data_IF_938424771646
#
_entry.id   IF_938424771646
#
_cell.length_a   1.000
_cell.length_b   1.000
_cell.length_c   1.000
_cell.angle_alpha   90.00
_cell.angle_beta   90.00
_cell.angle_gamma   90.00
#
_symmetry.space_group_name_H-M   'P 1'
#
loop_
_entity.id
_entity.type
_entity.pdbx_description
1 polymer ?
#
# COMPACT_ATOMS: atom_id res chain seq x y z
N UNK A 1 20.71 -28.84 -24.22
CA UNK A 1 19.75 -27.82 -24.88
C UNK A 1 19.29 -27.42 -23.09
N UNK A 2 19.70 -26.57 -22.71
CA UNK A 2 19.61 -25.67 -21.47
C UNK A 2 18.76 -24.77 -21.69
N UNK A 3 17.65 -25.00 -21.32
CA UNK A 3 15.95 -24.15 -21.38
C UNK A 3 16.25 -23.37 -20.49
N UNK A 4 16.74 -22.08 -20.74
CA UNK A 4 16.98 -20.45 -20.30
C UNK A 4 15.73 -20.22 -19.42
N UNK A 5 14.95 -20.55 -18.41
CA UNK A 5 13.74 -20.06 -17.92
C UNK A 5 14.06 -18.25 -17.84
N UNK A 6 13.72 -17.75 -18.62
CA UNK A 6 13.24 -16.06 -17.92
C UNK A 6 12.51 -16.17 -17.15
N UNK A 7 13.57 -16.43 -15.57
CA UNK A 7 12.71 -15.81 -14.31
C UNK A 7 11.84 -14.34 -14.66
N UNK A 8 10.57 -14.28 -14.20
CA UNK A 8 9.76 -13.00 -14.30
C UNK A 8 10.72 -12.32 -13.29
N UNK A 9 10.94 -10.83 -14.10
CA UNK A 9 11.36 -9.97 -13.15
C UNK A 9 10.36 -9.45 -12.06
N UNK A 10 10.86 -9.37 -10.45
CA UNK A 10 9.66 -8.78 -9.69
C UNK A 10 9.24 -7.55 -10.41
N UNK A 11 8.14 -7.37 -9.53
CA UNK A 11 7.48 -5.91 -9.87
C UNK A 11 8.37 -4.53 -8.52
N UNK A 12 8.10 -4.94 -7.65
CA UNK A 12 9.23 -4.48 -7.05
C UNK A 12 10.62 -5.29 -6.09
N UNK A 13 11.59 -4.38 -5.94
CA UNK A 13 12.94 -5.45 -5.24
C UNK A 13 13.81 -4.54 -5.01
N UNK A 14 13.68 -4.74 -3.56
CA UNK A 14 14.70 -4.07 -2.19
C UNK A 14 15.87 -5.08 -2.66
N UNK A 15 17.19 -4.11 -2.86
CA UNK A 15 18.32 -4.99 -2.64
C UNK A 15 19.12 -3.97 -1.38
N UNK A 16 19.02 -4.83 -0.56
CA UNK A 16 20.32 -4.30 0.62
C UNK A 16 20.01 -3.04 1.32
N UNK A 17 18.77 -3.12 1.39
CA UNK A 17 18.28 -1.58 1.65
C UNK A 17 18.55 -0.90 2.84
N UNK A 18 19.14 0.11 2.71
CA UNK A 18 19.07 0.80 4.56
C UNK A 18 19.04 2.23 4.42
N UNK A 19 18.60 3.01 5.46
CA UNK A 19 17.46 4.33 6.44
C UNK A 19 18.57 4.84 7.41
N UNK A 20 18.74 5.79 7.38
CA UNK A 20 19.60 6.25 8.65
C UNK A 20 19.54 7.95 8.10
N UNK A 21 18.36 8.34 9.36
CA UNK A 21 17.97 9.65 9.61
C UNK A 21 19.17 10.50 10.28
N UNK A 22 19.20 11.77 9.73
CA UNK A 22 20.14 12.99 10.74
C UNK A 22 19.05 13.30 11.73
N UNK A 23 19.22 13.16 13.23
CA UNK A 23 18.91 13.59 13.98
C UNK A 23 19.31 14.54 14.79
N UNK A 24 18.75 15.53 15.87
CA UNK A 24 19.79 16.30 16.49
C UNK A 24 21.00 15.51 17.69
N UNK A 25 20.09 14.29 17.81
CA UNK A 25 21.28 13.67 18.82
C UNK A 25 22.24 12.72 18.02
N UNK A 26 22.53 13.15 16.86
CA UNK A 26 23.13 11.91 15.96
C UNK A 26 22.19 11.33 15.33
N UNK A 27 22.90 10.67 14.02
CA UNK A 27 22.44 9.60 13.25
C UNK A 27 21.76 8.32 13.75
N UNK A 28 20.73 8.19 13.46
CA UNK A 28 19.49 6.86 13.93
C UNK A 28 19.19 6.27 12.64
N UNK A 29 19.56 5.25 12.71
CA UNK A 29 19.52 3.55 11.81
C UNK A 29 17.93 3.70 12.22
N UNK A 30 17.34 3.24 11.37
CA UNK A 30 15.94 3.30 10.79
C UNK A 30 15.51 1.48 10.16
N UNK A 31 16.45 1.73 9.16
CA UNK A 31 16.36 0.38 8.46
C UNK A 31 17.61 -0.09 7.98
N UNK A 32 18.24 -1.71 8.27
CA UNK A 32 19.17 -2.45 7.62
C UNK A 32 19.18 -3.66 7.06
N UNK A 33 20.23 -3.91 5.94
CA UNK A 33 20.00 -5.54 5.05
C UNK A 33 18.07 -5.67 4.77
N UNK A 34 17.46 -4.49 4.22
CA UNK A 34 16.45 -4.89 3.84
C UNK A 34 16.50 -5.33 2.36
N UNK A 35 16.13 -6.77 2.14
CA UNK A 35 15.93 -7.66 0.82
C UNK A 35 14.89 -8.04 0.71
N UNK A 36 13.66 -8.02 -0.24
CA UNK A 36 12.75 -8.26 -0.41
C UNK A 36 12.19 -7.87 -2.00
N UNK A 37 11.54 -8.87 -2.31
CA UNK A 37 10.86 -8.99 -3.94
C UNK A 37 9.22 -9.50 -3.59
N UNK A 38 8.59 -8.35 -4.59
CA UNK A 38 7.03 -8.75 -4.92
C UNK A 38 7.11 -8.97 -6.59
N UNK A 39 5.87 -9.89 -6.67
CA UNK A 39 5.38 -10.16 -7.91
C UNK A 39 4.36 -9.15 -8.25
N UNK A 40 4.07 -9.55 -9.56
CA UNK A 40 2.86 -8.86 -10.07
C UNK A 40 1.67 -9.71 -9.38
N UNK A 41 0.52 -9.19 -8.99
CA UNK A 41 -0.38 -9.69 -8.19
C UNK A 41 -0.19 -10.83 -7.12
N UNK A 42 0.77 -10.43 -6.02
CA UNK A 42 1.37 -11.10 -5.07
C UNK A 42 0.72 -9.72 -4.24
N UNK A 43 0.10 -10.47 -3.07
CA UNK A 43 -0.12 -9.62 -1.64
C UNK A 43 0.86 -10.38 -0.59
N UNK A 44 1.93 -8.84 0.01
CA UNK A 44 2.58 -8.57 1.17
C UNK A 44 2.10 -8.39 2.12
N UNK A 45 2.09 -8.53 3.59
CA UNK A 45 2.08 -8.09 4.90
C UNK A 45 3.34 -8.14 5.43
N UNK A 46 3.62 -6.43 6.01
CA UNK A 46 5.03 -6.30 6.76
C UNK A 46 4.36 -6.11 8.57
N UNK A 47 4.62 -7.21 9.16
CA UNK A 47 3.96 -6.73 10.53
C UNK A 47 5.39 -6.50 11.43
N UNK A 48 4.85 -5.68 12.49
CA UNK A 48 5.78 -5.51 13.67
C UNK A 48 5.69 -4.69 14.61
N UNK A 49 6.18 -4.33 15.87
CA UNK A 49 6.03 -3.26 16.96
C UNK A 49 6.11 -1.99 16.06
N UNK A 50 5.28 -1.00 17.00
CA UNK A 50 5.20 0.37 16.80
C UNK A 50 6.52 0.93 16.82
N UNK A 51 7.29 1.48 15.42
CA UNK A 51 8.54 2.32 15.49
C UNK A 51 9.93 1.17 15.51
N UNK A 52 9.16 0.45 14.70
CA UNK A 52 10.93 -0.77 13.99
C UNK A 52 11.08 -0.37 12.48
N UNK A 53 10.29 0.71 12.01
CA UNK A 53 10.65 1.37 10.46
C UNK A 53 9.25 0.87 9.33
N UNK A 54 8.34 0.35 9.39
CA UNK A 54 7.47 0.06 8.54
C UNK A 54 6.69 1.11 7.67
N UNK A 55 6.54 2.10 8.52
CA UNK A 55 6.13 3.21 7.87
C UNK A 55 7.31 3.85 6.64
N UNK A 56 8.23 3.68 7.65
CA UNK A 56 9.67 4.36 6.62
C UNK A 56 9.94 3.49 5.38
N UNK A 57 10.00 2.28 5.86
CA UNK A 57 10.02 1.10 4.78
C UNK A 57 8.88 1.35 3.43
N UNK A 58 7.82 1.79 4.13
CA UNK A 58 6.72 1.99 3.18
C UNK A 58 7.05 3.27 2.18
N UNK A 59 7.72 4.25 2.54
CA UNK A 59 7.79 5.89 2.02
C UNK A 59 8.83 5.45 1.14
N UNK A 60 10.04 4.23 1.63
CA UNK A 60 11.18 4.06 0.78
C UNK A 60 10.26 3.31 -0.48
N UNK A 61 9.68 2.48 -0.56
CA UNK A 61 8.74 1.99 -1.68
C UNK A 61 7.95 2.97 -2.25
N UNK A 62 7.48 3.57 -2.01
CA UNK A 62 6.68 4.67 -2.54
C UNK A 62 7.38 6.03 -3.47
N UNK A 63 8.72 5.98 -3.18
CA UNK A 63 9.89 6.21 -3.87
C UNK A 63 9.54 8.00 -3.36
N UNK A 64 9.19 8.34 -2.08
CA UNK A 64 8.82 9.65 -1.00
C UNK A 64 10.19 9.60 -0.52
N UNK A 65 10.92 8.60 0.03
CA UNK A 65 12.52 9.08 0.52
C UNK A 65 13.22 7.82 -0.44
N UNK A 66 14.76 8.62 -0.73
CA UNK A 66 15.40 7.65 -0.86
C UNK A 66 16.28 6.69 -0.16
N UNK A 67 16.73 5.59 -0.52
CA UNK A 67 17.71 4.87 0.54
C UNK A 67 19.18 5.50 1.10
N UNK A 68 19.51 5.05 2.26
CA UNK A 68 20.72 5.54 2.48
C UNK A 68 21.78 4.83 1.85
N UNK A 69 21.02 3.46 1.99
CA UNK A 69 22.23 2.47 1.46
C UNK A 69 21.48 1.32 0.87
N UNK A 70 22.01 0.76 -0.12
CA UNK A 70 21.12 -0.22 -1.16
C UNK A 70 20.44 0.38 -2.30
N UNK A 71 19.45 -0.80 -3.16
CA UNK A 71 18.75 0.56 -4.14
C UNK A 71 17.69 -0.04 -4.27
N UNK A 72 16.22 0.33 -4.68
CA UNK A 72 15.01 0.06 -5.04
C UNK A 72 14.90 0.15 -6.23
N UNK A 73 14.04 -1.09 -6.96
CA UNK A 73 13.77 -1.30 -8.35
C UNK A 73 12.05 -1.83 -8.24
N UNK A 74 11.85 -0.89 -9.01
CA UNK A 74 10.21 -1.04 -10.06
C UNK A 74 10.17 -1.66 -11.09
N UNK A 75 9.30 -2.27 -11.49
CA UNK A 75 9.23 -2.82 -12.81
C UNK A 75 10.71 -2.58 -13.98
N UNK A 76 11.75 -3.57 -13.07
CA UNK A 76 13.04 -3.51 -13.34
C UNK A 76 13.68 -1.69 -13.78
N UNK A 77 13.19 -0.89 -13.00
CA UNK A 77 14.02 0.55 -13.18
C UNK A 77 14.29 0.70 -11.91
N UNK A 78 15.59 1.85 -11.62
CA UNK A 78 16.08 2.21 -10.43
C UNK A 78 14.69 3.03 -10.17
N UNK A 79 14.08 2.97 -8.81
CA UNK A 79 13.42 3.86 -8.15
C UNK A 79 13.95 5.56 -7.98
N UNK A 80 13.71 6.25 -8.53
CA UNK A 80 14.35 7.86 -8.14
C UNK A 80 13.35 8.76 -7.47
N UNK A 81 12.04 8.49 -7.70
CA UNK A 81 10.82 9.34 -7.13
C UNK A 81 9.95 8.49 -6.98
N UNK A 82 8.67 9.31 -6.68
CA UNK A 82 7.02 8.59 -6.89
C UNK A 82 6.93 8.16 -8.11
N UNK A 83 5.42 7.33 -8.45
CA UNK A 83 5.82 7.10 -9.73
C UNK A 83 3.84 6.45 -10.14
N UNK A 84 3.93 7.11 -11.10
CA UNK A 84 1.79 7.13 -11.19
C UNK A 84 1.06 5.94 -11.45
N UNK A 85 2.33 4.58 -11.69
CA UNK A 85 1.83 3.12 -11.67
C UNK A 85 1.54 2.55 -10.25
N UNK A 86 2.39 3.24 -8.86
CA UNK A 86 2.26 3.76 -8.18
C UNK A 86 1.25 4.16 -6.75
N UNK A 87 0.28 3.11 -6.17
CA UNK A 87 -0.18 4.05 -4.68
C UNK A 87 -0.19 3.93 -3.65
N UNK A 88 -0.56 5.27 -2.92
CA UNK A 88 -0.54 4.89 -1.55
C UNK A 88 -1.52 5.53 -0.56
N UNK A 89 -2.11 4.50 0.15
CA UNK A 89 -2.86 4.64 1.54
C UNK A 89 -2.09 4.98 2.58
N UNK A 90 -2.14 6.25 3.67
CA UNK A 90 -1.92 6.49 4.39
C UNK A 90 -2.60 6.36 5.88
N UNK A 91 -2.18 6.02 6.94
CA UNK A 91 -3.31 5.60 8.21
C UNK A 91 -4.37 6.75 8.05
N UNK A 92 -3.83 8.08 7.98
CA UNK A 92 -4.82 9.42 8.19
C UNK A 92 -5.67 9.40 6.97
N UNK A 93 -5.82 8.74 6.06
CA UNK A 93 -6.29 8.53 4.47
C UNK A 93 -6.34 9.67 3.49
N UNK A 94 -5.67 10.66 4.06
CA UNK A 94 -5.15 11.76 3.76
C UNK A 94 -6.13 12.76 2.58
N UNK A 95 -7.72 12.43 2.73
CA UNK A 95 -8.88 12.99 1.91
C UNK A 95 -8.59 14.39 2.11
N UNK A 96 -8.94 14.77 0.79
CA UNK A 96 -9.30 16.57 0.60
C UNK A 96 -10.69 16.89 1.23
N UNK A 97 -10.54 17.55 2.97
CA UNK A 97 -11.75 17.82 3.50
C UNK A 97 -13.03 18.32 2.54
N UNK A 98 -12.30 19.18 1.80
CA UNK A 98 -13.02 19.99 1.03
C UNK A 98 -13.63 19.86 -0.53
N UNK A 99 -13.42 18.19 -0.54
CA UNK A 99 -14.04 17.38 -1.91
C UNK A 99 -15.19 16.33 -1.28
N UNK A 100 -15.66 16.00 -2.11
CA UNK A 100 -16.75 14.74 -1.92
C UNK A 100 -16.27 13.67 -1.75
N UNK A 101 -16.56 12.45 -1.93
CA UNK A 101 -16.19 11.04 -1.85
C UNK A 101 -16.29 11.42 -3.70
N UNK A 102 -16.87 11.31 -4.26
CA UNK A 102 -16.66 11.25 -5.87
C UNK A 102 -15.55 12.02 -6.43
N UNK A 103 -15.36 13.39 -5.90
CA UNK A 103 -14.13 14.10 -6.13
C UNK A 103 -13.27 13.60 -5.64
N UNK A 104 -12.70 13.35 -4.82
CA UNK A 104 -12.03 12.45 -3.84
C UNK A 104 -11.26 11.38 -4.84
N UNK A 105 -12.35 10.46 -5.12
CA UNK A 105 -12.30 9.23 -6.02
C UNK A 105 -11.51 10.10 -7.24
N UNK A 106 -12.09 10.72 -7.93
CA UNK A 106 -11.34 11.38 -9.20
C UNK A 106 -10.14 11.66 -9.52
N UNK A 107 -9.67 12.61 -8.12
CA UNK A 107 -8.59 13.33 -8.53
C UNK A 107 -7.24 12.96 -9.04
N UNK A 108 -6.93 11.83 -8.54
CA UNK A 108 -5.81 11.41 -9.04
C UNK A 108 -5.97 11.17 -10.77
N UNK A 109 -7.14 10.99 -11.18
CA UNK A 109 -7.44 11.20 -13.03
C UNK A 109 -7.03 12.51 -13.50
N UNK A 110 -7.84 13.42 -12.63
CA UNK A 110 -7.68 14.60 -13.44
C UNK A 110 -6.40 15.41 -13.38
N UNK A 111 -5.34 14.74 -12.69
CA UNK A 111 -4.25 15.11 -12.67
C UNK A 111 -3.01 14.49 -13.51
N UNK A 112 -3.42 13.12 -13.59
CA UNK A 112 -2.71 12.27 -14.68
C UNK A 112 -2.89 11.71 -15.78
N UNK A 113 -4.25 12.77 -16.38
CA UNK A 113 -4.42 12.85 -17.61
C UNK A 113 -5.16 11.42 -18.05
N UNK A 114 -5.69 10.13 -16.74
CA UNK A 114 -6.59 9.36 -16.87
C UNK A 114 -7.30 9.11 -16.16
N UNK A 115 -8.50 9.89 -16.30
CA UNK A 115 -9.79 9.79 -16.04
C UNK A 115 -11.06 8.92 -16.32
N UNK A 116 -11.31 8.14 -14.86
CA UNK A 116 -12.19 7.17 -15.17
C UNK A 116 -13.24 7.70 -15.60
N UNK A 117 -13.79 6.54 -17.00
CA UNK A 117 -15.25 7.21 -17.51
C UNK A 117 -16.33 7.25 -16.43
N UNK A 118 -17.57 7.22 -16.69
CA UNK A 118 -18.84 7.28 -15.93
C UNK A 118 -19.19 5.64 -15.53
N UNK A 119 -19.02 5.10 -15.94
CA UNK A 119 -19.08 3.53 -16.12
C UNK A 119 -18.52 2.75 -15.02
N UNK A 120 -17.02 3.39 -15.15
CA UNK A 120 -15.53 2.86 -14.55
C UNK A 120 -15.81 3.12 -12.67
N UNK A 121 -16.39 4.30 -12.79
CA UNK A 121 -16.91 5.35 -11.20
C UNK A 121 -17.62 4.47 -10.73
N UNK A 122 -19.00 4.46 -11.56
CA UNK A 122 -20.19 3.77 -10.64
C UNK A 122 -20.14 2.26 -10.51
N UNK A 123 -19.10 1.59 -10.92
CA UNK A 123 -18.56 0.45 -10.53
C UNK A 123 -17.65 0.42 -9.73
N UNK A 124 -16.42 1.33 -9.42
CA UNK A 124 -15.90 1.68 -8.37
C UNK A 124 -16.94 2.20 -6.84
N UNK A 125 -17.51 2.87 -7.20
CA UNK A 125 -18.41 3.24 -5.98
C UNK A 125 -19.75 2.05 -5.43
N UNK A 126 -20.04 1.03 -6.37
CA UNK A 126 -20.80 0.76 -5.77
C UNK A 126 -20.23 -1.19 -4.97
N UNK A 127 -18.58 -1.20 -5.71
CA UNK A 127 -17.62 -2.38 -5.18
C UNK A 127 -17.08 -1.98 -3.79
N UNK A 128 -17.39 -0.75 -3.89
CA UNK A 128 -16.66 0.21 -2.21
C UNK A 128 -17.87 0.50 -1.42
N UNK A 129 -19.45 0.45 -1.72
CA UNK A 129 -20.56 0.63 -0.99
C UNK A 129 -20.00 1.89 -0.72
N UNK A 130 -20.09 3.16 -1.72
CA UNK A 130 -20.00 4.38 -1.45
C UNK A 130 -21.19 5.52 -1.98
N UNK A 131 -21.89 4.43 -2.91
CA UNK A 131 -22.88 5.09 -4.32
C UNK A 131 -24.50 6.16 -3.02
N UNK A 132 -24.41 5.86 -2.12
CA UNK A 132 -25.07 6.36 -0.72
C UNK A 132 -24.43 7.79 -0.57
N UNK A 133 -23.18 7.90 -0.67
CA UNK A 133 -22.84 9.27 0.05
C UNK A 133 -21.80 9.49 -0.83
N UNK A 134 -21.76 9.41 -2.04
CA UNK A 134 -21.16 10.16 -3.09
C UNK A 134 -20.50 11.61 -2.97
N UNK A 135 -22.13 12.41 -2.51
CA UNK A 135 -21.66 13.51 -2.63
C UNK A 135 -21.27 14.30 -1.09
N UNK A 136 -21.06 13.42 -0.13
CA UNK A 136 -20.64 13.69 1.27
C UNK A 136 -19.13 14.31 1.17
N UNK A 137 -19.13 14.93 2.07
CA UNK A 137 -17.94 15.44 2.47
C UNK A 137 -16.78 14.66 3.64
N UNK A 138 -15.74 14.33 3.98
CA UNK A 138 -15.06 13.68 4.49
C UNK A 138 -15.25 13.84 5.87
N UNK A 139 -16.08 15.07 6.43
CA UNK A 139 -16.53 15.36 7.70
C UNK A 139 -17.94 14.61 8.47
N UNK A 140 -18.43 13.83 7.23
CA UNK A 140 -20.05 13.98 7.20
C UNK A 140 -19.81 11.92 7.51
N UNK A 141 -18.63 11.52 7.04
CA UNK A 141 -18.64 10.03 6.52
C UNK A 141 -18.19 9.33 7.84
N UNK A 142 -18.58 8.46 7.88
CA UNK A 142 -18.13 7.26 9.01
C UNK A 142 -16.92 6.54 8.77
N UNK A 143 -16.00 6.09 9.74
CA UNK A 143 -14.26 5.98 9.51
C UNK A 143 -14.12 4.58 8.60
N UNK A 144 -15.23 3.59 8.23
CA UNK A 144 -14.96 2.81 7.07
C UNK A 144 -15.30 3.78 5.96
N UNK A 145 -16.09 4.25 5.70
CA UNK A 145 -16.49 5.58 4.66
C UNK A 145 -15.29 6.00 4.39
N UNK A 146 -15.10 6.51 5.07
CA UNK A 146 -13.26 7.30 5.10
C UNK A 146 -12.41 6.44 3.99
N UNK A 147 -12.10 5.19 4.72
CA UNK A 147 -11.46 4.33 4.60
C UNK A 147 -11.81 3.84 3.29
N UNK A 148 -12.95 3.73 2.62
CA UNK A 148 -13.21 3.08 1.34
C UNK A 148 -13.09 4.14 0.51
N UNK A 149 -13.31 5.32 0.73
CA UNK A 149 -12.84 6.84 -0.26
C UNK A 149 -11.55 6.60 -0.46
N UNK A 150 -10.33 6.46 0.44
CA UNK A 150 -9.31 6.14 -0.13
C UNK A 150 -8.53 5.32 -0.84
N UNK A 151 -9.18 4.10 0.02
CA UNK A 151 -9.46 3.10 -0.95
C UNK A 151 -9.88 3.43 -2.92
N UNK A 152 -10.85 3.79 -3.06
CA UNK A 152 -11.62 4.45 -3.96
C UNK A 152 -10.56 5.20 -5.11
N UNK A 153 -9.84 6.39 -3.86
CA UNK A 153 -9.22 7.19 -4.48
C UNK A 153 -7.84 6.57 -5.23
N UNK A 154 -7.49 5.23 -4.67
CA UNK A 154 -6.21 4.83 -5.32
C UNK A 154 -6.37 4.15 -6.19
N UNK A 155 -7.28 3.20 -6.09
CA UNK A 155 -7.81 2.23 -6.76
C UNK A 155 -7.91 3.18 -8.80
N UNK A 156 -8.96 4.19 -8.89
CA UNK A 156 -8.98 5.06 -9.48
C UNK A 156 -7.71 5.21 -10.30
N UNK A 157 -6.42 4.94 -10.04
CA UNK A 157 -5.35 5.36 -10.92
C UNK A 157 -5.19 3.69 -11.29
N UNK A 158 -5.51 2.97 -10.97
CA UNK A 158 -5.29 1.43 -11.97
C UNK A 158 -3.97 1.13 -11.82
N UNK A 159 -3.32 1.35 -10.46
CA UNK A 159 -1.93 1.18 -10.01
C UNK A 159 -1.48 -0.38 -9.98
N UNK A 160 -0.41 -0.76 -10.40
CA UNK A 160 0.48 -1.70 -10.67
C UNK A 160 0.71 -2.33 -9.09
N UNK A 161 0.98 -1.25 -8.17
CA UNK A 161 0.80 -1.36 -6.70
C UNK A 161 0.47 -0.80 -5.96
N UNK A 162 -0.15 -1.03 -4.81
CA UNK A 162 -1.19 -0.35 -3.71
C UNK A 162 0.08 -0.96 -2.54
N UNK A 163 0.37 0.27 -1.64
CA UNK A 163 1.24 0.49 -0.47
C UNK A 163 -0.09 1.12 0.05
N UNK A 164 -0.07 0.05 1.83
CA UNK A 164 -0.95 0.92 2.62
C UNK A 164 -0.39 1.03 3.90
N UNK A 165 -0.46 1.70 4.89
CA UNK A 165 0.20 2.11 6.10
C UNK A 165 -1.36 1.85 7.17
N UNK A 166 -1.15 0.81 7.70
CA UNK A 166 -2.14 0.46 8.94
C UNK A 166 -3.33 1.12 8.47
N UNK A 167 -4.57 0.46 7.15
CA UNK A 167 -4.92 0.75 6.58
C UNK A 167 -6.35 1.04 7.32
N UNK A 168 -6.47 -0.40 8.39
CA UNK A 168 -7.69 -0.84 9.17
C UNK A 168 -7.70 -0.48 10.02
N UNK A 169 -6.94 0.36 11.21
CA UNK A 169 -6.17 0.25 12.40
C UNK A 169 -7.83 1.31 13.22
N UNK A 170 -8.14 2.06 12.30
CA UNK A 170 -9.24 2.97 13.00
C UNK A 170 -10.56 2.25 12.81
N UNK A 171 -10.86 1.32 12.51
CA UNK A 171 -12.17 0.18 12.60
C UNK A 171 -12.17 -0.33 13.27
N UNK A 172 -13.48 -0.44 14.29
CA UNK A 172 -14.06 -1.26 14.78
C UNK A 172 -13.88 -2.78 13.77
N UNK A 173 -14.13 -4.09 14.98
CA UNK A 173 -13.80 -5.28 14.61
C UNK A 173 -14.74 -5.35 12.97
N UNK A 174 -16.47 -5.37 13.25
CA UNK A 174 -17.27 -5.41 12.52
C UNK A 174 -17.07 -5.05 10.98
N UNK A 175 -16.44 -3.34 11.23
CA UNK A 175 -16.84 -2.59 10.12
C UNK A 175 -15.03 -3.24 9.02
N UNK A 176 -14.28 -3.93 9.90
CA UNK A 176 -12.89 -4.38 9.61
C UNK A 176 -13.34 -5.47 9.00
N UNK A 177 -13.92 -6.51 8.94
CA UNK A 177 -14.09 -7.62 8.49
C UNK A 177 -14.67 -7.22 6.96
N UNK A 178 -15.88 -6.09 6.90
CA UNK A 178 -16.61 -5.84 5.95
C UNK A 178 -15.32 -4.94 4.72
N UNK A 179 -14.81 -4.28 5.25
CA UNK A 179 -13.48 -3.77 4.48
C UNK A 179 -12.42 -4.80 3.81
N UNK A 180 -12.29 -6.03 4.55
CA UNK A 180 -11.33 -7.22 4.41
C UNK A 180 -11.53 -7.68 3.07
N UNK A 181 -13.27 -7.74 3.17
CA UNK A 181 -14.10 -8.52 2.10
C UNK A 181 -14.43 -8.08 0.75
N UNK A 182 -14.50 -6.79 1.23
CA UNK A 182 -14.62 -5.65 -0.13
C UNK A 182 -13.27 -5.16 -0.86
N UNK A 183 -11.66 -5.27 -0.31
CA UNK A 183 -10.89 -5.06 -0.77
C UNK A 183 -10.72 -6.69 -1.18
N UNK A 184 -10.33 -7.80 -0.23
CA UNK A 184 -10.06 -9.14 -1.16
C UNK A 184 -10.97 -9.45 -2.33
N UNK A 185 -11.99 -9.06 -2.49
CA UNK A 185 -13.28 -9.18 -3.92
C UNK A 185 -12.42 -8.28 -4.67
N UNK A 186 -11.93 -6.88 -5.19
CA UNK A 186 -11.36 -6.09 -5.62
C UNK A 186 -10.28 -6.65 -5.80
N UNK A 187 -8.87 -7.07 -5.12
CA UNK A 187 -8.13 -7.59 -5.73
C UNK A 187 -7.73 -8.39 -6.28
N UNK A 188 -8.95 -9.52 -5.97
CA UNK A 188 -8.87 -11.23 -6.90
C UNK A 188 -9.53 -10.82 -8.34
N UNK A 189 -9.69 -9.52 -8.53
CA UNK A 189 -9.88 -9.39 -10.15
C UNK A 189 -9.58 -8.88 -10.45
N UNK A 190 -8.24 -8.36 -10.10
CA UNK A 190 -6.88 -7.41 -10.56
C UNK A 190 -5.56 -7.89 -10.66
N UNK A 191 -4.71 -7.97 -11.19
CA UNK A 191 -3.42 -8.22 -11.28
C UNK A 191 -2.57 -7.23 -10.48
N UNK A 192 -3.45 -6.19 -9.51
CA UNK A 192 -2.74 -5.50 -8.62
C UNK A 192 -1.84 -5.87 -7.68
N UNK A 193 -0.46 -5.66 -7.60
CA UNK A 193 0.12 -6.27 -6.52
C UNK A 193 -0.41 -5.26 -5.15
N UNK A 194 -0.20 -5.72 -3.61
CA UNK A 194 -0.23 -4.78 -2.48
C UNK A 194 1.01 -5.30 -1.64
N UNK A 195 1.06 -4.30 -0.53
CA UNK A 195 1.97 -4.26 0.35
C UNK A 195 0.84 -3.55 1.39
N UNK A 196 0.75 -4.30 2.35
CA UNK A 196 -0.04 -3.76 3.57
C UNK A 196 0.94 -3.75 4.86
N UNK A 197 1.12 -2.66 5.35
CA UNK A 197 1.90 -2.59 6.91
C UNK A 197 0.91 -2.67 7.44
N UNK A 198 0.59 -3.37 8.92
CA UNK A 198 0.21 -3.73 9.66
C UNK A 198 0.91 -3.80 11.39
N UNK A 199 -0.15 -3.76 12.11
CA UNK A 199 0.38 -4.47 13.45
C UNK A 199 -0.37 -5.92 14.19
N UNK A 200 -1.40 -6.12 13.32
CA UNK A 200 -2.40 -7.31 13.35
C UNK A 200 -1.98 -8.40 12.44
N UNK A 201 -1.64 -9.70 13.00
CA UNK A 201 -1.60 -10.86 12.32
C UNK A 201 -2.68 -11.50 11.64
N UNK A 202 -3.81 -11.64 12.80
CA UNK A 202 -5.35 -11.47 11.42
C UNK A 202 -5.49 -10.48 10.66
N UNK A 203 -5.00 -9.73 10.60
CA UNK A 203 -4.85 -8.89 9.04
C UNK A 203 -4.26 -9.33 7.86
N UNK A 204 -3.23 -9.88 8.59
CA UNK A 204 -1.77 -10.20 7.93
C UNK A 204 -2.06 -11.25 7.35
N UNK A 205 -2.72 -12.05 7.92
CA UNK A 205 -3.40 -13.64 7.52
C UNK A 205 -4.37 -13.74 6.65
N UNK A 206 -5.31 -12.55 6.93
CA UNK A 206 -6.33 -12.41 5.74
C UNK A 206 -6.01 -11.90 4.49
N UNK A 207 -5.04 -10.75 4.75
CA UNK A 207 -4.85 -10.10 3.02
C UNK A 207 -3.66 -10.33 2.31
N UNK A 208 -2.67 -11.08 2.94
CA UNK A 208 -1.69 -11.38 2.10
C UNK A 208 -1.42 -13.01 2.11
N UNK A 209 -0.74 -13.05 0.72
CA UNK A 209 0.13 -14.66 0.47
C UNK A 209 1.29 -14.43 1.45
N UNK A 210 2.18 -13.32 1.16
CA UNK A 210 3.48 -13.64 2.01
C UNK A 210 2.92 -12.58 3.57
N UNK A 211 3.78 -13.02 4.74
CA UNK A 211 4.35 -11.72 5.43
C UNK A 211 5.75 -11.81 5.96
N UNK A 212 6.05 -10.33 5.83
CA UNK A 212 7.38 -10.02 6.53
C UNK A 212 7.02 -9.68 8.05
N UNK A 213 7.82 -10.45 8.64
CA UNK A 213 8.26 -10.05 9.96
C UNK A 213 8.97 -8.99 10.67
N UNK A 214 8.81 -8.01 11.44
CA UNK A 214 10.33 -7.31 11.64
C UNK A 214 10.69 -7.48 13.13
N UNK A 215 11.81 -7.50 13.29
CA UNK A 215 11.87 -7.43 14.51
C UNK A 215 11.52 -5.99 15.43
N UNK A 216 11.74 -6.67 16.71
CA UNK A 216 11.06 -5.35 17.66
C UNK A 216 12.18 -4.29 17.66
N UNK A 217 13.32 -4.16 17.34
CA UNK A 217 14.41 -3.57 17.27
C UNK A 217 15.96 -3.54 16.32
N UNK A 218 16.31 -2.71 15.96
CA UNK A 218 17.45 -2.78 14.44
C UNK A 218 17.00 -2.38 13.13
N UNK A 219 15.29 -2.34 12.75
CA UNK A 219 14.81 -2.48 11.25
C UNK A 219 15.26 -3.67 10.79
N UNK A 220 15.78 -4.44 11.00
CA UNK A 220 15.72 -5.83 10.24
C UNK A 220 14.47 -6.56 9.92
N UNK A 221 14.29 -7.36 8.73
CA UNK A 221 12.96 -8.64 8.72
C UNK A 221 14.22 -9.40 9.82
N UNK A 222 13.12 -9.73 10.18
CA UNK A 222 13.27 -11.53 11.21
C UNK A 222 12.91 -12.52 10.70
N UNK A 223 11.67 -12.80 9.94
CA UNK A 223 11.38 -13.85 9.41
C UNK A 223 10.35 -13.53 7.89
N UNK A 224 10.48 -13.98 7.24
CA UNK A 224 9.12 -14.21 5.97
C UNK A 224 8.68 -15.72 5.79
N UNK A 225 7.10 -15.49 6.09
CA UNK A 225 6.19 -16.61 5.92
C UNK A 225 5.25 -16.56 4.81
N UNK A 226 4.63 -18.02 4.37
CA UNK A 226 3.77 -17.93 3.53
C UNK A 226 2.67 -17.80 4.30
N UNK A 227 1.72 -17.62 3.97
CA UNK A 227 0.51 -17.92 4.45
C UNK A 227 -0.55 -18.53 3.94
N UNK A 228 -1.30 -19.30 4.52
CA UNK A 228 -2.24 -20.83 3.99
C UNK A 228 -3.26 -20.33 3.75
#
# INVERSE_FOLDING_TARGET
>A
MSSNGKGREALLQLDDVGLVYQGSNGPQRVLQHISLSLDEGQHLTVVGPSGCGKSSLLRLMAGLQAPTEGQIRFAGQKMTGPRPDLAIVFQDYGLFPWKTVEENIRLPGQLHHHSLNKDQLEKLLQSLDLTAVRKHYPGELSGGQKQRTALGRAMAMQPKLLLMDEPFSALDPAMRHQCYDLFRKYIGTSSMATIIVTHSLEEAAALGDKTVVFAKTGGVIEDVRKNE
#
